data_IF_361535415506
#
_entry.id   IF_361535415506
#
_cell.length_a   1.000
_cell.length_b   1.000
_cell.length_c   1.000
_cell.angle_alpha   90.00
_cell.angle_beta   90.00
_cell.angle_gamma   90.00
#
_symmetry.space_group_name_H-M   'P 1'
#
loop_
_entity.id
_entity.type
_entity.pdbx_description
1 polymer ?
#
# COMPACT_ATOMS: atom_id res chain seq x y z
N UNK A 1 -25.94 -7.15 1.10
CA UNK A 1 -24.71 -7.42 0.88
C UNK A 1 -23.72 -7.07 -0.05
N UNK A 2 -23.11 -7.02 -0.30
CA UNK A 2 -22.61 -6.45 -1.59
C UNK A 2 -21.63 -7.23 -2.03
N UNK A 3 -22.39 -7.83 -3.77
CA UNK A 3 -22.01 -8.42 -4.81
C UNK A 3 -20.14 -9.26 -4.55
N UNK A 4 -18.99 -7.88 -4.40
CA UNK A 4 -17.88 -7.82 -4.58
C UNK A 4 -17.39 -8.10 -3.24
N UNK A 5 -17.76 -8.38 -2.05
CA UNK A 5 -17.42 -8.97 -0.70
C UNK A 5 -17.61 -10.38 -0.77
N UNK A 6 -18.61 -10.88 -0.74
CA UNK A 6 -18.63 -12.16 -1.63
C UNK A 6 -18.00 -13.01 -1.82
N UNK A 7 -17.85 -12.66 -3.49
CA UNK A 7 -17.42 -13.34 -4.86
C UNK A 7 -15.56 -13.35 -3.86
N UNK A 8 -15.08 -12.12 -3.19
CA UNK A 8 -13.79 -12.29 -2.78
C UNK A 8 -13.69 -13.02 -0.83
N UNK A 9 -14.52 -13.51 -0.37
CA UNK A 9 -14.50 -13.69 0.68
C UNK A 9 -14.55 -13.30 1.94
N UNK A 10 -14.94 -11.84 2.03
CA UNK A 10 -14.65 -11.16 2.58
C UNK A 10 -16.16 -10.02 3.32
N UNK A 11 -16.60 -10.29 4.65
CA UNK A 11 -17.62 -9.15 5.29
C UNK A 11 -17.35 -8.16 5.53
N UNK A 12 -18.53 -7.28 5.57
CA UNK A 12 -18.22 -5.91 6.04
C UNK A 12 -17.57 -5.70 7.65
N UNK A 13 -17.90 -6.46 8.28
CA UNK A 13 -17.10 -6.70 9.79
C UNK A 13 -15.86 -7.40 9.67
N UNK A 14 -14.99 -7.44 8.81
CA UNK A 14 -13.62 -7.82 8.56
C UNK A 14 -12.88 -7.19 8.79
N UNK A 15 -11.59 -7.05 9.50
CA UNK A 15 -10.63 -6.27 10.15
C UNK A 15 -9.80 -6.03 9.24
N UNK A 16 -9.37 -4.68 8.56
CA UNK A 16 -8.39 -4.28 7.65
C UNK A 16 -7.54 -3.21 8.32
N UNK A 17 -6.42 -3.27 7.63
CA UNK A 17 -5.31 -1.87 8.67
C UNK A 17 -5.21 -1.10 6.46
N UNK A 18 -5.45 0.61 7.34
CA UNK A 18 -4.93 1.18 6.43
C UNK A 18 -4.20 2.28 6.45
N UNK A 19 -3.35 2.45 5.95
CA UNK A 19 -1.98 3.57 5.58
C UNK A 19 -1.90 4.67 5.28
N UNK A 20 -1.27 6.09 5.69
CA UNK A 20 -1.49 7.40 5.07
C UNK A 20 0.17 7.23 4.82
N UNK A 21 0.11 7.00 3.66
CA UNK A 21 1.42 7.18 3.03
C UNK A 21 1.72 8.54 2.19
N UNK A 22 3.11 8.84 2.51
CA UNK A 22 4.10 9.82 1.30
C UNK A 22 4.84 9.43 0.74
N UNK A 23 4.11 9.62 -0.75
CA UNK A 23 4.59 9.46 -2.09
C UNK A 23 4.67 10.68 -3.37
N UNK A 24 5.34 10.34 -4.30
CA UNK A 24 5.38 11.51 -5.35
C UNK A 24 5.17 11.30 -6.34
N UNK A 25 4.57 12.21 -7.30
CA UNK A 25 4.40 12.31 -8.37
C UNK A 25 5.49 13.26 -9.32
N UNK A 26 5.67 12.63 -10.49
CA UNK A 26 6.72 13.30 -11.51
C UNK A 26 5.60 14.46 -12.57
N UNK A 27 5.24 15.94 -12.70
CA UNK A 27 4.70 15.99 -13.80
C UNK A 27 5.97 17.32 -13.81
N UNK A 28 5.70 17.55 -15.80
CA UNK A 28 6.70 18.67 -15.92
C UNK A 28 8.30 18.21 -15.69
N UNK A 29 8.95 17.46 -14.95
CA UNK A 29 9.72 17.61 -14.07
C UNK A 29 10.18 17.99 -13.02
N UNK A 30 8.87 18.49 -12.57
CA UNK A 30 9.00 18.57 -10.88
C UNK A 30 8.34 17.39 -10.77
N UNK A 31 8.97 16.87 -8.75
CA UNK A 31 8.41 16.02 -8.05
C UNK A 31 7.65 17.00 -6.90
N UNK A 32 6.27 16.42 -7.29
CA UNK A 32 5.20 16.75 -5.99
C UNK A 32 4.78 16.22 -4.94
N UNK A 33 4.62 16.34 -3.52
CA UNK A 33 4.97 15.63 -2.94
C UNK A 33 3.19 15.36 -2.76
N UNK A 34 2.85 13.84 -2.45
CA UNK A 34 1.31 13.54 -2.91
C UNK A 34 0.84 12.54 -1.30
N UNK A 35 -0.16 12.56 -1.10
CA UNK A 35 -0.12 11.65 0.26
C UNK A 35 -1.76 10.35 0.14
N UNK A 36 -0.96 9.39 0.28
CA UNK A 36 -1.80 8.45 -0.34
C UNK A 36 -2.54 7.67 0.69
N UNK A 37 -3.42 7.22 0.38
CA UNK A 37 -4.19 6.07 1.22
C UNK A 37 -4.01 4.61 0.77
N UNK A 38 -3.52 3.59 1.13
CA UNK A 38 -3.00 2.49 1.25
C UNK A 38 -3.42 1.22 2.08
N UNK A 39 -4.05 -0.05 1.50
CA UNK A 39 -4.22 -1.21 2.28
C UNK A 39 -3.23 -1.57 2.79
N UNK A 40 -2.68 -1.91 3.95
CA UNK A 40 -1.87 -2.78 4.21
C UNK A 40 -1.67 -4.21 4.76
N UNK A 41 -1.12 -5.20 3.84
CA UNK A 41 -1.52 -6.51 4.64
C UNK A 41 -0.94 -6.88 5.05
N UNK A 42 -1.00 -8.01 6.21
CA UNK A 42 -0.41 -8.13 7.77
C UNK A 42 0.68 -8.59 7.70
N UNK A 43 1.78 -9.39 6.45
CA UNK A 43 3.42 -9.45 6.42
C UNK A 43 3.81 -7.77 6.22
N UNK A 44 3.27 -6.92 5.42
CA UNK A 44 3.86 -5.49 5.61
C UNK A 44 3.88 -4.63 7.20
N UNK A 45 2.83 -4.94 7.75
CA UNK A 45 1.81 -5.11 9.28
C UNK A 45 3.13 -4.81 10.04
N UNK A 46 3.71 -6.61 9.57
CA UNK A 46 4.57 -6.88 10.72
C UNK A 46 6.40 -6.31 10.42
N UNK A 47 6.56 -6.22 9.11
CA UNK A 47 7.52 -5.16 8.77
C UNK A 47 7.81 -4.09 9.41
N UNK A 48 6.50 -3.55 9.44
CA UNK A 48 6.40 -2.41 9.81
C UNK A 48 6.78 -1.78 11.40
N UNK A 49 6.41 -3.02 12.52
CA UNK A 49 6.78 -3.58 13.89
C UNK A 49 7.99 -3.75 13.68
N UNK A 50 8.90 -4.20 12.97
CA UNK A 50 10.48 -4.61 13.11
C UNK A 50 11.13 -3.14 12.97
N UNK A 51 10.64 -2.01 12.67
CA UNK A 51 11.21 -0.74 12.50
C UNK A 51 12.00 -0.29 11.40
N UNK A 52 11.39 -1.88 10.23
CA UNK A 52 12.03 -1.44 8.57
C UNK A 52 11.37 0.01 8.72
N UNK A 53 12.42 0.87 7.37
CA UNK A 53 11.84 2.08 7.12
C UNK A 53 10.86 1.98 6.58
N UNK A 54 9.70 3.31 6.28
CA UNK A 54 8.27 2.91 5.20
C UNK A 54 8.09 4.80 5.26
N UNK A 55 7.29 4.80 4.52
CA UNK A 55 6.23 6.00 4.10
C UNK A 55 5.25 6.11 4.70
N UNK A 56 4.85 5.48 5.44
CA UNK A 56 3.71 5.95 6.07
C UNK A 56 3.95 6.54 7.48
N UNK A 57 3.10 7.56 7.35
CA UNK A 57 2.86 8.67 8.23
C UNK A 57 1.75 8.38 9.64
N UNK A 58 0.98 7.10 9.28
CA UNK A 58 0.45 6.64 10.32
C UNK A 58 -0.14 5.79 9.87
N UNK A 59 -1.17 4.86 10.64
CA UNK A 59 -2.15 3.46 10.24
C UNK A 59 -2.96 3.28 10.99
N UNK A 60 -4.44 3.04 10.51
CA UNK A 60 -5.41 2.69 11.39
C UNK A 60 -5.86 1.53 11.23
N UNK A 61 -6.86 0.72 12.04
CA UNK A 61 -7.42 -0.35 11.92
C UNK A 61 -8.93 -0.17 11.92
N UNK A 62 -9.55 -0.31 11.14
CA UNK A 62 -10.84 -0.08 10.61
C UNK A 62 -11.93 -1.61 10.17
N UNK A 63 -13.12 -1.55 9.91
CA UNK A 63 -13.85 -2.87 9.08
C UNK A 63 -14.10 -2.43 7.96
N UNK A 64 -14.37 -3.46 7.11
CA UNK A 64 -14.31 -3.32 5.56
C UNK A 64 -15.62 -2.11 5.41
N UNK A 65 -16.39 -2.49 6.05
CA UNK A 65 -17.72 -1.68 6.11
C UNK A 65 -17.67 0.05 6.22
N UNK A 66 -16.72 -0.19 7.16
CA UNK A 66 -16.12 1.58 7.27
C UNK A 66 -15.57 2.32 6.04
N UNK A 67 -15.03 1.64 5.48
CA UNK A 67 -14.55 1.91 3.98
C UNK A 67 -15.04 1.76 2.91
N UNK A 68 -16.01 0.46 2.64
CA UNK A 68 -16.65 0.34 1.81
C UNK A 68 -18.16 0.10 1.88
N UNK A 69 -19.04 1.58 1.45
CA UNK A 69 -20.61 1.30 1.69
C UNK A 69 -21.20 1.62 1.00
N UNK A 70 -22.10 0.22 0.35
CA UNK A 70 -23.33 0.21 -0.80
C UNK A 70 -22.36 0.81 -2.34
N UNK A 71 -21.24 -0.38 -2.09
CA UNK A 71 -20.15 -0.35 -3.35
C UNK A 71 -19.37 0.64 -3.60
N UNK A 72 -19.33 1.96 -2.64
CA UNK A 72 -18.70 3.60 -2.75
C UNK A 72 -17.78 3.28 -1.96
N UNK A 73 -16.31 3.78 -1.91
CA UNK A 73 -15.76 4.38 -0.88
C UNK A 73 -15.67 5.19 -0.24
N UNK A 74 -16.00 5.41 1.24
CA UNK A 74 -15.69 6.29 2.13
C UNK A 74 -14.18 6.16 2.62
N UNK A 75 -13.63 7.74 2.59
CA UNK A 75 -12.79 7.76 3.42
C UNK A 75 -12.84 8.35 4.83
N UNK A 76 -12.08 7.54 5.62
CA UNK A 76 -11.94 7.89 6.85
C UNK A 76 -11.69 9.06 7.90
N UNK A 77 -12.26 9.49 8.84
CA UNK A 77 -11.97 10.82 9.24
C UNK A 77 -10.77 11.27 9.37
N UNK A 78 -9.91 9.95 9.95
CA UNK A 78 -8.62 10.11 10.10
C UNK A 78 -7.61 10.67 9.07
N UNK A 79 -7.95 10.08 7.52
CA UNK A 79 -7.42 10.60 6.83
C UNK A 79 -7.49 12.13 6.03
N UNK A 80 -6.85 13.02 5.56
CA UNK A 80 -6.66 14.66 5.47
C UNK A 80 -7.19 14.11 4.37
N UNK A 81 -7.99 15.52 4.14
CA UNK A 81 -8.91 15.60 2.68
C UNK A 81 -8.59 15.35 1.35
N UNK A 82 -7.08 16.02 1.61
CA UNK A 82 -6.39 16.14 0.12
C UNK A 82 -5.97 15.04 -0.39
N UNK A 83 -5.91 13.64 0.48
CA UNK A 83 -4.96 12.25 0.41
C UNK A 83 -6.29 11.57 -0.76
N UNK A 84 -5.43 11.03 -1.04
CA UNK A 84 -5.97 10.04 -2.26
C UNK A 84 -6.07 8.55 -2.18
N UNK A 85 -7.42 7.67 -2.46
CA UNK A 85 -7.32 5.83 -2.34
C UNK A 85 -6.37 5.84 -3.23
N UNK A 86 -5.48 4.43 -3.34
CA UNK A 86 -4.43 4.56 -4.32
C UNK A 86 -4.79 3.63 -5.55
N UNK A 87 -4.11 3.67 -6.43
CA UNK A 87 -4.95 2.91 -7.41
C UNK A 87 -5.10 1.50 -7.24
N UNK A 88 -6.40 0.63 -7.76
CA UNK A 88 -6.99 -0.36 -7.59
C UNK A 88 -7.40 -1.09 -5.85
N UNK A 89 -7.79 -0.08 -4.81
CA UNK A 89 -7.56 0.71 -3.81
C UNK A 89 -9.01 -0.73 -2.94
N UNK A 90 -9.55 -0.78 -4.15
CA UNK A 90 -11.06 -2.13 -3.38
C UNK A 90 -10.60 -3.49 -3.87
N UNK A 91 -9.35 -3.70 -4.55
CA UNK A 91 -9.36 -4.86 -4.79
C UNK A 91 -7.62 -5.36 -4.09
N UNK A 92 -6.75 -3.98 -3.72
CA UNK A 92 -5.83 -4.45 -2.80
C UNK A 92 -6.32 -4.63 -1.46
N UNK A 93 -7.61 -3.47 -0.85
CA UNK A 93 -7.72 -3.91 0.38
C UNK A 93 -8.75 -5.16 0.76
N UNK A 94 -9.62 -5.71 -0.40
CA UNK A 94 -10.06 -6.88 -0.54
C UNK A 94 -9.01 -8.30 0.03
N UNK A 95 -8.13 -8.14 -0.54
CA UNK A 95 -6.87 -8.95 -1.08
C UNK A 95 -6.00 -8.35 0.63
N UNK A 96 -5.71 -7.12 1.35
CA UNK A 96 -5.13 -7.34 2.11
C UNK A 96 -6.29 -7.88 3.82
N UNK A 97 -7.19 -7.62 3.50
CA UNK A 97 -8.09 -8.32 4.52
C UNK A 97 -8.16 -9.90 4.91
N UNK A 98 -8.60 -10.41 3.52
CA UNK A 98 -7.85 -11.89 3.69
C UNK A 98 -7.16 -12.52 4.23
N UNK A 99 -5.43 -11.34 4.34
CA UNK A 99 -4.30 -11.98 4.77
C UNK A 99 -4.14 -11.51 6.05
N UNK A 100 -5.30 -10.77 6.83
CA UNK A 100 -5.66 -10.75 8.60
C UNK A 100 -6.54 -12.10 8.32
N UNK A 101 -7.39 -11.92 8.41
CA UNK A 101 -8.38 -13.35 8.15
C UNK A 101 -7.73 -14.73 8.58
N UNK A 102 -6.30 -14.73 7.19
CA UNK A 102 -5.52 -15.79 7.56
C UNK A 102 -4.66 -16.07 8.67
N UNK A 103 -3.84 -14.92 9.24
CA UNK A 103 -3.48 -14.61 10.58
C UNK A 103 -3.54 -13.48 11.44
N UNK A 104 -4.75 -13.77 12.54
CA UNK A 104 -5.29 -13.32 13.13
C UNK A 104 -4.63 -12.98 14.43
N UNK A 105 -3.65 -13.54 14.52
CA UNK A 105 -2.27 -12.63 15.39
C UNK A 105 -1.82 -11.11 15.01
N UNK A 106 -2.17 -10.89 13.61
CA UNK A 106 -1.04 -9.89 13.36
C UNK A 106 -2.27 -8.54 13.58
N UNK A 107 -3.85 -8.74 13.70
CA UNK A 107 -4.84 -8.20 14.59
C UNK A 107 -4.49 -7.84 16.07
N UNK A 108 -3.79 -8.50 17.02
CA UNK A 108 -2.94 -8.00 18.17
C UNK A 108 -2.70 -6.93 18.34
N UNK A 109 -1.72 -6.40 17.41
CA UNK A 109 -0.48 -5.59 17.53
C UNK A 109 -1.59 -4.25 16.79
N UNK A 110 -2.74 -3.92 16.39
CA UNK A 110 -3.55 -2.77 16.39
C UNK A 110 -4.71 -3.02 16.23
N UNK A 111 -5.82 -3.20 17.68
CA UNK A 111 -6.77 -3.05 18.13
C UNK A 111 -7.42 -2.66 16.96
N UNK A 112 -8.80 -2.76 16.68
CA UNK A 112 -9.95 -2.06 15.52
C UNK A 112 -10.16 -0.62 16.47
N UNK A 113 -10.20 0.45 15.31
CA UNK A 113 -10.56 2.06 15.79
C UNK A 113 -9.51 2.51 16.54
N UNK A 114 -8.37 1.62 16.67
CA UNK A 114 -6.83 2.36 17.04
C UNK A 114 -5.91 2.95 15.20
N UNK A 115 -5.22 4.19 16.07
CA UNK A 115 -4.09 4.68 15.05
C UNK A 115 -2.69 4.56 15.29
N UNK A 116 -1.61 3.98 14.76
CA UNK A 116 -0.22 4.25 15.36
C UNK A 116 -0.03 4.76 14.33
N UNK A 117 1.47 5.56 15.00
CA UNK A 117 2.14 6.64 13.91
C UNK A 117 3.55 6.41 14.41
N UNK A 118 4.31 6.31 15.25
CA UNK A 118 5.43 5.70 15.68
C UNK A 118 6.30 4.73 14.64
N UNK A 119 6.54 5.06 13.47
CA UNK A 119 7.47 4.65 12.44
C UNK A 119 8.15 4.48 12.46
N UNK A 120 9.51 4.48 11.68
CA UNK A 120 10.69 4.80 11.43
C UNK A 120 10.27 5.22 9.65
N UNK A 121 9.90 6.48 10.10
CA UNK A 121 9.17 7.10 8.71
C UNK A 121 10.61 7.62 8.32
N UNK A 122 10.71 7.49 6.83
CA UNK A 122 11.53 8.12 6.17
C UNK A 122 11.60 8.50 4.67
N UNK A 123 12.00 9.71 3.85
CA UNK A 123 11.63 10.20 2.74
C UNK A 123 12.92 10.18 1.68
N UNK A 124 13.78 9.24 2.63
CA UNK A 124 15.07 9.04 1.53
C UNK A 124 15.20 8.75 0.52
N UNK A 125 14.61 7.50 0.21
CA UNK A 125 13.88 6.86 -0.77
C UNK A 125 12.66 7.22 -1.31
N UNK A 126 12.71 8.14 -2.12
CA UNK A 126 11.00 8.37 -2.91
C UNK A 126 10.43 7.39 -3.16
N UNK A 127 9.65 7.49 -3.17
CA UNK A 127 8.25 6.21 -3.76
C UNK A 127 7.55 7.33 -4.60
N UNK A 128 8.14 7.19 -6.41
CA UNK A 128 7.38 8.15 -6.96
C UNK A 128 6.40 7.25 -8.20
N UNK A 129 5.39 7.37 -8.44
CA UNK A 129 3.36 6.55 -8.40
C UNK A 129 3.77 6.38 -10.06
N UNK A 130 4.44 7.44 -10.99
CA UNK A 130 4.04 7.29 -12.00
C UNK A 130 5.43 7.52 -12.89
N UNK A 131 6.68 6.75 -12.40
CA UNK A 131 7.95 6.29 -12.91
C UNK A 131 7.77 5.53 -13.63
N UNK A 132 7.84 6.16 -15.34
CA UNK A 132 8.15 5.19 -16.41
C UNK A 132 9.92 4.97 -16.75
N UNK A 133 9.82 3.57 -16.66
CA UNK A 133 11.01 3.23 -16.72
C UNK A 133 11.06 3.47 -18.41
N UNK A 134 11.74 3.80 -19.39
CA UNK A 134 12.55 3.69 -20.34
C UNK A 134 13.87 3.30 -21.08
N UNK A 135 13.71 1.60 -20.94
CA UNK A 135 14.80 1.18 -21.48
C UNK A 135 15.35 1.88 -22.40
N UNK A 136 16.67 1.59 -22.73
CA UNK A 136 17.26 2.15 -23.90
C UNK A 136 18.57 1.28 -24.44
N UNK A 137 19.21 1.55 -25.76
CA UNK A 137 19.78 0.46 -26.18
C UNK A 137 21.24 0.47 -25.47
N UNK A 138 21.48 1.64 -24.76
CA UNK A 138 21.92 1.32 -23.47
C UNK A 138 22.25 0.75 -22.33
N UNK A 139 21.49 0.23 -21.98
CA UNK A 139 21.03 -0.57 -21.08
C UNK A 139 21.16 -2.23 -21.93
N UNK A 140 21.66 -2.41 -22.75
CA UNK A 140 21.71 -3.55 -23.01
C UNK A 140 23.12 -4.19 -22.36
N UNK A 141 22.76 -5.23 -22.06
CA UNK A 141 24.33 -6.00 -21.37
C UNK A 141 25.53 -6.24 -22.66
N UNK A 142 26.17 -6.08 -23.10
CA UNK A 142 27.13 -6.07 -24.07
C UNK A 142 27.69 -6.81 -23.99
N UNK A 143 27.51 -8.20 -25.09
CA UNK A 143 28.24 -9.45 -24.45
C UNK A 143 29.14 -9.83 -24.79
N UNK A 144 30.18 -10.17 -23.94
CA UNK A 144 31.54 -10.33 -23.71
C UNK A 144 32.58 -10.67 -25.27
N UNK A 145 33.34 -10.50 -25.71
CA UNK A 145 33.81 -10.54 -26.69
C UNK A 145 34.11 -11.89 -27.46
N UNK A 146 34.81 -12.75 -26.20
CA UNK A 146 35.24 -14.47 -26.13
C UNK A 146 33.38 -15.32 -25.86
N UNK A 147 32.66 -14.63 -25.54
CA UNK A 147 31.58 -15.47 -25.85
C UNK A 147 31.04 -16.55 -27.06
N UNK A 148 32.04 -16.49 -27.82
CA UNK A 148 31.66 -16.85 -29.35
C UNK A 148 33.37 -18.29 -30.03
N UNK A 149 34.32 -17.81 -28.77
CA UNK A 149 35.35 -18.31 -28.89
C UNK A 149 35.47 -19.65 -28.22
N UNK A 150 35.29 -20.97 -29.08
CA UNK A 150 35.54 -22.28 -28.96
C UNK A 150 37.04 -22.41 -28.56
N UNK A 151 37.23 -22.64 -27.13
CA UNK A 151 38.56 -22.95 -26.76
C UNK A 151 39.55 -23.99 -27.19
#
# INVERSE_FOLDING_TARGET
MTTILNQAGVSADDYCILGLATCFVREDGEIQEVEVIEPIPSAYWETMLRGVETSYKFVCAKTVGDILVNDSLQKPDEFPPQSQFCHNFTEMMLAATRTYKKKEEAQTHLPLGEKKADFNYSLSRKRILNNIKTVSDDDNVKQHPNTHKIL
#
